data_IF_210275611465
#
_entry.id   IF_210275611465
#
_cell.length_a   1.000
_cell.length_b   1.000
_cell.length_c   1.000
_cell.angle_alpha   90.00
_cell.angle_beta   90.00
_cell.angle_gamma   90.00
#
_symmetry.space_group_name_H-M   'P 1'
#
loop_
_entity.id
_entity.type
_entity.pdbx_description
1 polymer ?
#
# COMPACT_ATOMS: atom_id res chain seq x y z
N UNK A 1 -2.64 -14.47 -9.79
CA UNK A 1 -2.59 -14.28 -8.01
C UNK A 1 -3.66 -13.38 -8.16
N UNK A 2 -4.87 -13.65 -7.61
CA UNK A 2 -6.23 -13.05 -7.13
C UNK A 2 -5.96 -12.37 -5.68
N UNK A 3 -5.54 -10.98 -5.66
CA UNK A 3 -5.51 -10.38 -3.84
C UNK A 3 -7.15 -10.22 -4.15
N UNK A 4 -7.91 -10.32 -3.10
CA UNK A 4 -9.25 -10.05 -2.85
C UNK A 4 -8.76 -9.55 -1.54
N UNK A 5 -8.97 -8.27 -1.49
CA UNK A 5 -8.62 -7.67 -0.04
C UNK A 5 -9.41 -6.09 -0.28
N UNK A 6 -10.27 -6.27 0.32
CA UNK A 6 -11.30 -5.12 0.33
C UNK A 6 -10.59 -3.60 0.28
N UNK A 7 -10.96 -2.87 -0.26
CA UNK A 7 -10.31 -1.13 0.10
C UNK A 7 -10.96 -0.85 1.78
N UNK A 8 -9.66 -0.65 2.23
CA UNK A 8 -9.83 -0.16 3.92
C UNK A 8 -10.90 1.48 3.99
N UNK A 9 -11.68 0.97 4.83
CA UNK A 9 -12.11 2.51 5.08
C UNK A 9 -11.29 3.53 6.23
N UNK A 10 -12.27 4.62 6.60
CA UNK A 10 -11.59 5.70 7.18
C UNK A 10 -11.11 5.18 8.30
N UNK A 11 -11.36 4.22 9.10
CA UNK A 11 -11.19 3.77 10.41
C UNK A 11 -10.54 2.23 10.24
N UNK A 12 -10.57 1.45 8.86
CA UNK A 12 -9.94 0.54 8.88
C UNK A 12 -8.72 -0.11 7.91
N UNK A 13 -7.92 -0.29 8.22
CA UNK A 13 -6.95 -1.32 7.12
C UNK A 13 -7.40 -1.86 6.16
N UNK A 14 -6.74 -1.54 4.74
CA UNK A 14 -7.60 -2.65 3.87
C UNK A 14 -7.13 -4.17 3.88
N UNK A 15 -7.76 -4.88 3.64
CA UNK A 15 -8.06 -6.32 3.93
C UNK A 15 -5.97 -6.54 2.76
N UNK A 16 -5.16 -7.32 3.16
CA UNK A 16 -4.53 -7.56 2.36
C UNK A 16 -3.91 -8.91 2.51
N UNK A 17 -4.24 -10.05 1.91
CA UNK A 17 -3.91 -11.17 1.62
C UNK A 17 -2.84 -11.97 0.92
N UNK A 18 -2.02 -12.12 0.89
CA UNK A 18 -0.61 -12.16 0.18
C UNK A 18 -0.40 -14.12 0.67
N UNK A 19 -0.49 -15.18 -0.43
CA UNK A 19 -0.15 -16.36 -0.91
C UNK A 19 1.08 -16.56 -0.45
N UNK A 20 1.70 -15.45 -0.58
CA UNK A 20 3.52 -15.86 -0.58
C UNK A 20 4.10 -14.85 0.80
N UNK A 21 3.36 -14.33 1.22
CA UNK A 21 3.54 -13.39 2.35
C UNK A 21 2.94 -13.36 3.30
N UNK A 22 1.72 -14.49 3.57
CA UNK A 22 0.84 -14.29 4.19
C UNK A 22 -0.13 -13.34 4.06
N UNK A 23 -0.59 -12.98 5.99
CA UNK A 23 -1.55 -11.86 5.95
C UNK A 23 -0.89 -10.88 6.49
N UNK A 24 -0.68 -9.77 6.37
CA UNK A 24 0.07 -8.78 7.32
C UNK A 24 -0.76 -8.36 8.46
N UNK A 25 0.39 -7.94 9.59
CA UNK A 25 -0.01 -7.99 11.33
C UNK A 25 -1.42 -7.05 10.88
N UNK A 26 -1.31 -5.51 10.04
CA UNK A 26 -2.40 -4.75 10.44
C UNK A 26 -3.41 -4.91 9.46
N UNK A 27 -3.49 -5.86 8.48
CA UNK A 27 -4.55 -6.53 7.55
C UNK A 27 -5.92 -6.72 8.37
N UNK A 28 -7.32 -5.73 7.61
CA UNK A 28 -8.30 -5.76 8.40
C UNK A 28 -8.37 -4.46 9.86
N UNK A 29 -7.12 -4.16 10.56
CA UNK A 29 -7.30 -4.13 11.55
C UNK A 29 -8.01 -2.59 11.54
N UNK A 30 -8.58 -1.99 12.90
CA UNK A 30 -8.93 -0.85 12.67
C UNK A 30 -8.01 0.35 13.33
N UNK A 31 -7.92 1.52 13.15
CA UNK A 31 -7.06 2.29 13.50
C UNK A 31 -6.12 2.56 14.64
N UNK A 32 -7.77 2.02 16.10
CA UNK A 32 -7.08 2.24 16.88
C UNK A 32 -6.40 0.57 17.63
N UNK A 33 -6.44 -0.15 17.03
CA UNK A 33 -5.38 -1.26 16.95
C UNK A 33 -4.03 -1.31 16.58
N UNK A 34 -3.86 -0.76 15.50
CA UNK A 34 -2.86 -0.22 14.93
C UNK A 34 -1.60 0.15 15.64
N UNK A 35 -1.08 -1.10 16.20
CA UNK A 35 0.63 -0.80 16.55
C UNK A 35 1.49 0.19 15.89
N UNK A 36 2.58 0.42 16.69
CA UNK A 36 3.64 1.22 15.75
C UNK A 36 4.70 -0.21 15.19
N UNK A 37 4.33 -1.37 15.43
CA UNK A 37 5.31 -2.46 15.17
C UNK A 37 4.32 -2.68 13.63
N UNK A 38 2.97 -2.54 13.84
CA UNK A 38 2.46 -2.74 12.39
C UNK A 38 2.42 -1.27 11.57
N UNK A 39 2.33 -0.36 12.08
CA UNK A 39 2.77 1.27 11.39
C UNK A 39 4.06 0.87 11.13
N UNK A 40 5.34 0.04 10.83
CA UNK A 40 6.61 -0.69 10.13
C UNK A 40 6.26 -1.24 9.08
N UNK A 41 5.81 -2.55 9.10
CA UNK A 41 5.06 -3.29 8.67
C UNK A 41 4.43 -2.80 7.27
N UNK A 42 3.26 -2.06 7.60
CA UNK A 42 2.81 -1.24 6.56
C UNK A 42 3.78 -0.25 5.69
N UNK A 43 4.39 0.16 6.35
CA UNK A 43 5.30 1.02 5.35
C UNK A 43 6.67 0.33 4.49
N UNK A 44 6.79 -0.95 5.41
CA UNK A 44 7.95 -1.71 4.24
C UNK A 44 7.29 -2.20 3.25
N UNK A 45 5.63 -2.78 3.51
CA UNK A 45 4.91 -3.31 2.25
C UNK A 45 4.48 -1.73 1.54
N UNK A 46 4.09 -0.48 1.95
CA UNK A 46 3.96 0.47 0.85
C UNK A 46 5.01 0.84 -0.02
N UNK A 47 6.93 0.67 0.49
CA UNK A 47 7.66 0.87 -0.21
C UNK A 47 7.97 -0.38 -1.11
N UNK A 48 7.61 -1.83 -1.14
CA UNK A 48 7.81 -2.28 -2.02
C UNK A 48 6.65 -2.59 -2.81
N UNK A 49 5.45 -2.69 -2.68
CA UNK A 49 4.23 -2.72 -3.45
C UNK A 49 4.27 -1.72 -4.73
N UNK A 50 4.93 -0.78 -4.32
CA UNK A 50 4.85 0.68 -5.04
C UNK A 50 5.96 0.65 -6.08
N UNK A 51 7.42 -0.03 -5.22
CA UNK A 51 8.55 -0.19 -6.21
C UNK A 51 8.17 -1.40 -7.13
N UNK A 52 7.06 -2.43 -6.95
CA UNK A 52 6.84 -3.48 -7.79
C UNK A 52 5.85 -2.97 -9.55
N UNK A 53 5.08 -2.25 -8.29
CA UNK A 53 4.08 -1.12 -9.46
C UNK A 53 4.19 -0.79 -10.35
N UNK A 54 5.54 0.38 -9.63
CA UNK A 54 6.27 0.77 -10.60
C UNK A 54 7.13 0.34 -11.70
N UNK A 55 7.81 -0.45 -11.02
CA UNK A 55 8.40 -1.13 -12.36
C UNK A 55 7.62 -1.74 -13.31
N UNK A 56 6.18 -2.15 -12.83
CA UNK A 56 5.60 -3.19 -13.46
C UNK A 56 4.79 -1.95 -14.79
N UNK A 57 4.15 -0.60 -14.73
CA UNK A 57 4.27 0.54 -15.16
C UNK A 57 5.09 0.95 -16.13
N UNK A 58 5.83 1.20 -15.68
CA UNK A 58 7.42 1.32 -16.73
C UNK A 58 7.36 0.23 -17.52
N UNK A 59 7.77 -0.65 -17.65
CA UNK A 59 7.50 -1.94 -18.33
C UNK A 59 6.51 -1.97 -19.26
N UNK A 60 5.02 -1.71 -18.68
CA UNK A 60 4.05 -1.75 -19.23
C UNK A 60 3.30 -0.23 -20.34
N UNK A 61 4.24 0.40 -20.40
CA UNK A 61 4.17 1.97 -20.28
C UNK A 61 2.75 2.38 -19.63
N UNK A 62 2.02 1.87 -18.82
CA UNK A 62 1.00 2.74 -18.05
C UNK A 62 1.46 3.18 -16.90
N UNK A 63 1.97 4.01 -16.57
CA UNK A 63 2.72 4.97 -15.91
C UNK A 63 1.70 5.81 -15.25
N UNK A 64 1.04 5.56 -13.66
CA UNK A 64 -0.15 6.23 -13.16
C UNK A 64 -1.05 5.33 -12.61
N UNK A 65 -1.73 3.91 -13.75
CA UNK A 65 -2.58 3.69 -13.06
C UNK A 65 -2.90 3.15 -11.46
N UNK A 66 -1.32 2.66 -11.13
CA UNK A 66 -1.12 1.81 -9.92
C UNK A 66 -1.03 2.98 -8.90
N UNK A 67 -0.94 4.65 -9.24
CA UNK A 67 -0.43 5.45 -8.12
C UNK A 67 -1.56 5.41 -7.03
N UNK A 68 -3.21 5.18 -7.55
CA UNK A 68 -4.12 4.77 -5.86
C UNK A 68 -3.66 3.76 -5.09
N UNK A 69 -4.15 4.41 -3.92
CA UNK A 69 -3.04 3.58 -2.73
C UNK A 69 -4.70 2.70 -2.27
N UNK A 70 -4.33 1.60 -1.92
CA UNK A 70 -5.33 0.89 -1.09
C UNK A 70 -5.91 1.03 0.35
N UNK A 71 -5.40 2.18 0.81
CA UNK A 71 -5.22 2.87 1.80
C UNK A 71 -6.31 4.16 1.87
N UNK A 72 -7.50 4.43 2.86
CA UNK A 72 -8.52 4.89 3.12
C UNK A 72 -7.97 6.77 2.93
N UNK A 73 -7.85 7.53 2.20
CA UNK A 73 -7.84 9.02 2.74
C UNK A 73 -7.49 9.83 4.37
N UNK A 74 -8.72 9.27 4.60
CA UNK A 74 -8.99 9.63 5.96
C UNK A 74 -8.15 8.15 7.14
N UNK A 75 -8.01 7.31 6.40
CA UNK A 75 -6.82 6.29 7.55
C UNK A 75 -5.68 6.30 7.87
N UNK A 76 -5.21 6.72 9.07
CA UNK A 76 -4.10 7.42 10.44
C UNK A 76 -4.22 9.01 9.87
N UNK A 77 -5.10 9.75 9.23
CA UNK A 77 -4.93 10.93 8.78
C UNK A 77 -4.12 11.18 7.96
N UNK A 78 -4.93 10.24 6.15
CA UNK A 78 -3.90 10.27 5.64
C UNK A 78 -2.54 9.74 5.26
N UNK A 79 -1.64 9.47 6.35
CA UNK A 79 -0.64 9.21 6.40
C UNK A 79 -0.29 8.03 5.50
N UNK A 80 -0.83 6.77 5.07
CA UNK A 80 -0.83 6.02 4.00
C UNK A 80 -0.64 6.35 3.09
N UNK A 81 -1.78 6.89 3.12
CA UNK A 81 -2.03 7.35 1.72
C UNK A 81 -1.35 8.20 0.72
N UNK A 82 -0.71 9.65 1.80
CA UNK A 82 0.37 9.84 1.13
C UNK A 82 1.40 9.80 1.33
N UNK A 83 1.95 8.63 1.91
CA UNK A 83 3.48 7.83 1.87
C UNK A 83 3.08 7.01 0.47
N UNK A 84 2.29 6.65 0.71
CA UNK A 84 2.01 6.03 -1.05
C UNK A 84 2.87 6.67 -2.17
N UNK A 85 1.55 7.53 -2.14
CA UNK A 85 2.00 8.53 -3.71
C UNK A 85 3.48 9.06 -3.83
N UNK A 86 4.03 9.04 -2.58
CA UNK A 86 5.42 9.62 -2.38
C UNK A 86 6.19 8.52 -2.98
N UNK A 87 6.21 7.51 -2.14
CA UNK A 87 7.14 6.24 -2.69
C UNK A 87 6.73 5.50 -3.84
N UNK A 88 5.85 5.90 -4.66
CA UNK A 88 5.46 5.75 -6.28
C UNK A 88 6.49 6.62 -7.05
N UNK A 89 5.63 7.64 -6.71
CA UNK A 89 6.07 9.04 -7.66
C UNK A 89 7.74 8.89 -7.18
N UNK A 90 8.55 8.38 -6.46
CA UNK A 90 9.81 7.89 -6.47
C UNK A 90 10.56 6.89 -7.46
N UNK A 91 9.75 5.80 -7.03
CA UNK A 91 9.70 4.39 -7.59
C UNK A 91 10.00 4.54 -9.11
N UNK A 92 8.94 5.14 -9.49
CA UNK A 92 8.82 5.89 -11.11
C UNK A 92 10.28 6.75 -11.68
N UNK A 93 10.36 7.40 -11.00
CA UNK A 93 11.82 8.37 -10.80
C UNK A 93 12.41 7.61 -11.37
N UNK A 94 12.89 6.38 -10.20
CA UNK A 94 14.14 5.49 -10.18
C UNK A 94 13.73 4.61 -11.30
N UNK A 95 13.04 4.60 -11.96
CA UNK A 95 12.83 3.42 -13.46
C UNK A 95 12.84 4.13 -14.70
N UNK A 96 12.70 5.02 -14.48
CA UNK A 96 12.94 5.97 -15.95
C UNK A 96 14.92 5.93 -16.39
#
# INVERSE_FOLDING_TARGET
MSTIGTYGDANRAPEHHCSNFGTPSWSGKHTSEITLEMLHDMKAFIMRETARKANNDAVQGCIGENETPPFHPDFLKGKPYKYWKECYSRSIEKTK
#
